data_IF_107886375521
#
_entry.id   IF_107886375521
#
_cell.length_a   1.000
_cell.length_b   1.000
_cell.length_c   1.000
_cell.angle_alpha   90.00
_cell.angle_beta   90.00
_cell.angle_gamma   90.00
#
_symmetry.space_group_name_H-M   'P 1'
#
loop_
_entity.id
_entity.type
_entity.pdbx_description
1 polymer ?
#
# COMPACT_ATOMS: atom_id res chain seq x y z
N UNK A 1 8.21 32.52 14.35
CA UNK A 1 9.03 31.77 15.78
C UNK A 1 8.37 31.81 16.90
N UNK A 2 7.35 30.91 17.47
CA UNK A 2 6.88 31.00 18.96
C UNK A 2 7.68 29.79 19.91
N UNK A 3 7.86 29.99 21.01
CA UNK A 3 9.18 29.09 21.38
C UNK A 3 8.13 28.91 22.69
N UNK A 4 7.51 27.76 22.71
CA UNK A 4 6.78 26.65 23.81
C UNK A 4 7.88 25.74 24.43
N UNK A 5 7.76 26.10 26.08
CA UNK A 5 8.74 25.56 26.97
C UNK A 5 7.68 24.34 27.42
N UNK A 6 7.94 23.17 27.46
CA UNK A 6 7.56 21.91 28.06
C UNK A 6 8.25 21.88 29.43
N UNK A 7 7.98 21.52 30.58
CA UNK A 7 8.16 21.16 31.92
C UNK A 7 8.58 19.85 31.87
N UNK A 8 9.69 19.19 31.59
CA UNK A 8 10.12 17.47 32.19
C UNK A 8 9.65 16.85 33.06
N UNK A 9 8.49 15.66 33.46
CA UNK A 9 8.24 15.29 34.16
C UNK A 9 9.38 14.23 35.12
N UNK A 10 9.73 14.94 36.61
CA UNK A 10 10.21 13.68 37.12
C UNK A 10 9.28 14.05 38.38
N UNK A 11 8.97 12.48 38.61
CA UNK A 11 7.72 11.72 39.87
C UNK A 11 9.05 11.23 40.51
N UNK A 12 9.40 11.75 41.96
CA UNK A 12 9.35 11.11 42.84
C UNK A 12 8.79 11.49 43.88
N UNK A 13 7.93 10.55 44.47
CA UNK A 13 6.80 11.60 45.28
C UNK A 13 7.25 12.09 46.82
N UNK A 14 7.78 13.28 47.18
CA UNK A 14 7.71 13.49 48.48
C UNK A 14 6.87 13.73 49.46
N UNK A 15 6.48 12.43 49.94
CA UNK A 15 5.29 12.70 50.84
C UNK A 15 5.37 13.63 51.86
N UNK A 16 4.48 14.13 52.64
CA UNK A 16 4.41 15.20 53.82
C UNK A 16 4.56 16.92 53.40
N UNK A 17 4.69 17.32 52.25
CA UNK A 17 4.95 18.54 51.98
C UNK A 17 3.38 19.37 51.47
N UNK A 18 3.02 20.10 51.79
CA UNK A 18 1.69 20.97 51.04
C UNK A 18 2.26 21.95 50.10
N UNK A 19 2.81 21.15 48.36
CA UNK A 19 3.53 21.32 47.67
C UNK A 19 2.59 22.93 47.13
N UNK A 20 2.02 23.97 47.54
CA UNK A 20 1.25 25.30 46.42
C UNK A 20 1.59 25.13 45.18
N UNK A 21 1.61 24.42 44.07
CA UNK A 21 1.88 25.29 43.12
C UNK A 21 0.93 25.99 42.40
N UNK A 22 1.41 27.42 42.12
CA UNK A 22 0.38 27.95 41.78
C UNK A 22 0.81 28.27 39.92
N UNK A 23 1.14 27.85 39.62
CA UNK A 23 1.32 27.02 37.88
C UNK A 23 0.23 26.49 37.45
N UNK A 24 0.13 25.39 38.46
CA UNK A 24 -0.99 24.12 37.49
C UNK A 24 -2.32 24.73 37.87
N UNK A 25 -2.97 24.81 39.05
CA UNK A 25 -4.21 25.07 39.62
C UNK A 25 -4.85 26.48 38.58
N UNK A 26 -4.31 27.74 38.28
CA UNK A 26 -4.63 28.39 37.44
C UNK A 26 -4.54 28.46 35.84
N UNK A 27 -3.65 27.43 35.35
CA UNK A 27 -4.27 26.68 34.10
C UNK A 27 -5.12 26.23 33.75
N UNK A 28 -6.20 25.85 34.46
CA UNK A 28 -7.06 24.64 34.17
C UNK A 28 -8.26 25.98 34.74
N UNK A 29 -7.97 27.16 35.10
CA UNK A 29 -9.15 28.04 35.32
C UNK A 29 -9.47 29.26 34.27
N UNK A 30 -8.01 29.47 33.57
CA UNK A 30 -8.03 30.47 32.47
C UNK A 30 -8.61 30.02 31.32
N UNK A 31 -8.79 28.51 31.36
CA UNK A 31 -9.27 27.89 30.20
C UNK A 31 -10.31 28.31 29.78
N UNK A 32 -10.73 27.88 31.38
CA UNK A 32 -12.46 27.53 32.03
C UNK A 32 -13.51 29.32 31.58
N UNK A 33 -12.35 30.44 31.44
CA UNK A 33 -12.75 31.74 31.74
C UNK A 33 -12.59 32.35 29.86
N UNK A 34 -11.64 31.90 29.13
CA UNK A 34 -11.97 32.36 27.74
C UNK A 34 -13.11 31.62 26.93
N UNK A 35 -13.27 30.80 27.22
CA UNK A 35 -14.70 29.84 26.56
C UNK A 35 -15.88 30.97 26.69
N UNK A 36 -16.15 32.27 27.10
CA UNK A 36 -17.38 32.92 27.21
C UNK A 36 -17.01 34.37 27.07
N UNK A 37 -16.18 34.62 25.97
CA UNK A 37 -15.97 35.85 24.84
C UNK A 37 -16.52 35.70 23.65
N UNK A 38 -17.50 35.87 23.28
CA UNK A 38 -17.77 35.98 21.80
C UNK A 38 -17.15 36.92 20.94
N UNK A 39 -16.17 37.40 19.90
CA UNK A 39 -15.60 37.69 19.54
C UNK A 39 -14.61 37.23 17.99
N UNK A 40 -14.98 37.52 17.24
CA UNK A 40 -14.42 36.80 16.06
C UNK A 40 -12.89 37.86 15.65
N UNK A 41 -12.10 36.58 14.96
CA UNK A 41 -11.35 37.38 14.56
C UNK A 41 -9.37 37.24 15.15
N UNK A 42 -8.58 36.22 14.24
CA UNK A 42 -7.16 36.21 14.72
C UNK A 42 -6.43 35.53 16.12
N UNK A 43 -5.78 34.71 15.71
CA UNK A 43 -5.16 33.63 16.71
C UNK A 43 -5.20 34.55 18.24
N UNK A 44 -5.40 34.78 18.81
CA UNK A 44 -4.84 35.21 20.34
C UNK A 44 -3.12 34.56 21.14
N UNK A 45 -2.62 35.20 20.73
CA UNK A 45 -1.05 34.38 21.59
C UNK A 45 -1.30 34.53 22.85
N UNK A 46 -1.04 34.02 23.63
CA UNK A 46 -0.91 33.83 25.05
C UNK A 46 0.44 34.54 25.74
N UNK A 47 0.41 35.68 25.71
CA UNK A 47 1.91 35.56 26.19
C UNK A 47 1.81 35.59 28.35
N UNK A 48 3.72 35.58 28.66
CA UNK A 48 3.63 35.45 29.87
C UNK A 48 3.14 36.48 30.53
N UNK A 49 2.58 37.78 29.81
CA UNK A 49 1.82 39.47 30.26
C UNK A 49 0.21 38.71 30.81
N UNK A 50 0.00 37.38 30.02
CA UNK A 50 -1.12 37.25 30.53
C UNK A 50 -1.29 36.07 31.82
N UNK A 51 -0.07 35.88 32.93
CA UNK A 51 -0.14 35.73 33.83
C UNK A 51 -0.37 36.48 34.83
N UNK A 52 -1.44 35.94 35.92
CA UNK A 52 -0.94 36.94 37.19
C UNK A 52 0.17 37.48 37.77
N UNK A 53 0.26 39.09 37.63
CA UNK A 53 2.09 39.74 37.96
C UNK A 53 2.49 39.31 39.14
N UNK A 54 1.76 38.79 40.14
CA UNK A 54 2.49 38.17 41.45
C UNK A 54 3.49 37.25 41.19
N UNK A 55 2.97 36.54 39.53
CA UNK A 55 4.24 35.28 39.98
C UNK A 55 5.24 35.93 38.43
N UNK A 56 5.74 36.76 37.67
CA UNK A 56 6.30 37.46 36.88
C UNK A 56 6.89 38.25 37.59
N UNK A 57 8.44 38.55 37.25
CA UNK A 57 8.82 39.85 37.45
C UNK A 57 8.77 40.98 36.66
N UNK A 58 8.96 42.26 36.73
CA UNK A 58 8.82 43.31 36.14
C UNK A 58 9.83 43.22 35.05
N UNK A 59 11.28 42.27 34.93
CA UNK A 59 11.85 41.79 33.78
C UNK A 59 11.46 40.45 33.31
N UNK A 60 9.82 39.76 33.64
CA UNK A 60 9.56 38.89 32.49
C UNK A 60 10.16 37.56 33.39
N UNK A 61 11.09 37.44 34.33
CA UNK A 61 11.12 36.34 35.10
C UNK A 61 10.01 35.36 35.96
N UNK A 62 10.07 34.39 35.56
CA UNK A 62 8.91 33.59 36.37
C UNK A 62 9.72 33.64 37.84
N UNK A 63 9.06 33.86 39.02
CA UNK A 63 9.40 34.06 40.23
C UNK A 63 8.92 32.63 40.78
N UNK A 64 9.58 31.51 40.91
CA UNK A 64 9.00 30.05 41.46
C UNK A 64 9.29 30.31 43.05
N UNK A 65 8.33 30.15 44.08
CA UNK A 65 8.79 30.40 45.42
C UNK A 65 8.19 28.91 46.31
N UNK A 66 9.76 28.36 47.11
CA UNK A 66 9.19 27.10 47.71
C UNK A 66 8.72 27.53 48.89
N UNK A 67 8.11 27.43 49.50
CA UNK A 67 7.84 27.98 50.92
C UNK A 67 7.80 26.75 51.84
N UNK A 68 8.50 26.97 53.11
CA UNK A 68 8.77 26.15 53.75
C UNK A 68 8.35 26.46 55.27
N UNK A 69 7.16 25.59 55.68
CA UNK A 69 7.05 25.70 57.24
C UNK A 69 8.51 25.85 58.39
N UNK A 70 8.28 26.73 59.50
CA UNK A 70 9.07 26.75 60.55
C UNK A 70 9.23 25.29 61.13
N UNK A 71 8.15 24.75 61.27
CA UNK A 71 8.36 23.44 61.84
C UNK A 71 8.96 22.15 61.03
N UNK A 72 9.66 22.78 59.51
CA UNK A 72 9.78 21.82 58.76
C UNK A 72 11.13 20.58 59.19
N UNK A 73 10.62 19.44 58.58
CA UNK A 73 11.92 18.29 59.41
C UNK A 73 13.04 18.88 58.48
N UNK A 74 14.25 18.74 58.67
CA UNK A 74 15.80 18.84 58.51
C UNK A 74 15.60 18.42 57.32
N UNK A 75 15.21 16.81 56.77
CA UNK A 75 15.52 16.26 55.73
C UNK A 75 14.00 16.62 54.76
N UNK A 76 13.77 17.27 54.62
CA UNK A 76 12.23 17.81 53.88
C UNK A 76 12.84 19.57 53.41
N UNK A 77 13.66 19.97 54.48
CA UNK A 77 14.28 20.69 54.15
C UNK A 77 15.54 20.99 52.89
N UNK A 78 15.80 20.14 53.41
CA UNK A 78 17.28 19.46 52.32
C UNK A 78 16.94 19.69 50.41
N UNK A 79 15.82 18.78 50.84
CA UNK A 79 14.64 18.28 49.49
C UNK A 79 14.30 19.07 49.17
N UNK A 80 13.63 19.88 49.68
CA UNK A 80 13.14 21.44 49.07
C UNK A 80 13.86 22.30 48.08
N UNK A 81 15.31 22.27 49.57
CA UNK A 81 16.14 23.32 48.49
C UNK A 81 17.02 22.73 47.35
N UNK A 82 16.89 21.43 47.14
CA UNK A 82 17.51 20.26 45.62
C UNK A 82 16.38 21.06 44.85
N UNK A 83 15.39 20.77 45.12
CA UNK A 83 14.11 20.75 44.07
C UNK A 83 14.11 22.28 43.83
N UNK A 84 14.22 23.04 44.33
CA UNK A 84 14.51 25.13 44.18
C UNK A 84 15.58 24.86 43.19
N UNK A 85 16.98 24.30 43.54
CA UNK A 85 17.94 24.27 42.60
C UNK A 85 17.73 23.65 41.62
N UNK A 86 16.61 22.98 41.55
CA UNK A 86 16.03 21.67 39.91
C UNK A 86 15.40 22.57 39.19
N UNK A 87 14.67 23.45 39.74
CA UNK A 87 13.16 24.09 39.14
C UNK A 87 14.27 25.45 38.92
N UNK A 88 15.09 25.97 39.34
CA UNK A 88 15.90 26.96 38.77
C UNK A 88 17.18 26.80 37.61
N UNK A 89 17.63 25.51 37.97
CA UNK A 89 18.51 25.06 36.69
C UNK A 89 17.50 24.63 35.38
N UNK A 90 16.35 23.90 35.58
CA UNK A 90 15.69 23.59 34.47
C UNK A 90 14.90 24.71 33.88
N UNK A 91 14.74 26.36 35.00
CA UNK A 91 13.72 27.12 33.78
C UNK A 91 14.93 27.94 33.07
N UNK A 92 16.02 27.46 33.56
CA UNK A 92 17.76 28.44 32.58
C UNK A 92 18.12 27.60 31.38
N UNK A 93 18.10 26.07 31.55
CA UNK A 93 18.45 25.49 30.06
C UNK A 93 17.64 25.34 29.11
N UNK A 94 18.32 26.33 27.69
CA UNK A 94 17.74 26.45 26.94
C UNK A 94 18.04 25.19 26.02
N UNK A 95 16.77 24.13 25.72
CA UNK A 95 17.49 23.17 24.41
C UNK A 95 16.68 24.09 23.07
N UNK A 96 17.78 23.72 22.27
CA UNK A 96 17.35 24.32 21.17
C UNK A 96 16.54 23.15 19.99
N UNK A 97 15.76 23.49 19.72
CA UNK A 97 14.91 22.68 19.02
C UNK A 97 14.48 23.69 17.63
N UNK A 98 15.34 23.07 16.46
CA UNK A 98 15.09 23.89 15.31
C UNK A 98 13.19 23.75 14.98
N UNK A 99 12.54 24.64 15.18
CA UNK A 99 11.59 25.11 14.58
C UNK A 99 11.62 25.67 13.12
N UNK A 100 11.59 24.96 11.71
CA UNK A 100 11.40 25.49 10.98
C UNK A 100 10.43 26.04 11.09
N UNK A 101 10.95 27.95 10.03
CA UNK A 101 10.30 29.08 9.92
C UNK A 101 8.85 28.64 9.04
N UNK A 102 7.55 29.22 9.83
CA UNK A 102 6.71 29.86 8.44
C UNK A 102 6.70 29.72 7.30
N UNK A 103 5.79 28.41 6.68
CA UNK A 103 5.25 28.46 5.08
C UNK A 103 5.29 26.85 4.78
N UNK A 104 5.67 26.21 5.37
CA UNK A 104 5.85 24.61 5.01
C UNK A 104 5.64 23.64 6.25
N UNK A 105 4.61 23.13 6.35
CA UNK A 105 3.81 21.88 7.06
C UNK A 105 5.47 21.14 7.55
N UNK A 106 5.60 21.22 8.91
CA UNK A 106 6.42 19.90 9.57
C UNK A 106 5.51 18.95 10.22
N UNK A 107 5.58 17.87 9.11
CA UNK A 107 4.39 17.00 9.02
C UNK A 107 5.41 16.03 9.94
N UNK A 108 5.08 14.88 10.96
CA UNK A 108 5.45 13.38 10.47
C UNK A 108 5.17 12.85 9.11
N UNK A 109 5.97 14.09 7.89
CA UNK A 109 5.46 13.72 6.60
C UNK A 109 6.38 11.99 6.13
N UNK A 110 5.50 11.13 6.00
CA UNK A 110 6.34 10.41 4.86
C UNK A 110 6.25 10.84 3.68
N UNK A 111 7.11 10.70 3.07
CA UNK A 111 7.94 11.17 2.23
C UNK A 111 7.87 9.82 1.10
N UNK A 112 6.91 9.55 0.00
CA UNK A 112 7.23 8.39 -0.85
C UNK A 112 7.99 8.76 -2.20
N UNK A 113 9.09 7.64 -1.75
CA UNK A 113 9.80 7.64 -3.20
C UNK A 113 9.49 7.45 -5.01
N UNK A 114 8.47 7.08 -4.76
CA UNK A 114 7.80 6.58 -6.13
C UNK A 114 6.11 6.50 -5.95
N UNK A 115 5.43 7.68 -5.03
CA UNK A 115 3.90 7.58 -4.23
C UNK A 115 3.36 8.83 -4.10
N UNK A 116 2.04 8.70 -4.04
CA UNK A 116 1.41 9.78 -3.19
C UNK A 116 1.28 10.23 -2.06
N UNK A 117 1.48 10.70 -1.19
CA UNK A 117 1.29 10.84 0.27
C UNK A 117 0.14 11.83 0.34
N UNK A 118 -0.92 11.08 0.33
CA UNK A 118 -2.38 11.35 0.94
C UNK A 118 -2.69 12.30 1.96
N UNK A 119 -1.76 13.26 2.34
CA UNK A 119 -2.36 14.31 3.23
C UNK A 119 -3.58 15.14 3.58
N UNK A 120 -4.41 14.72 3.75
CA UNK A 120 -5.50 15.40 4.27
C UNK A 120 -4.82 17.09 4.64
N UNK A 121 -4.93 17.25 3.83
CA UNK A 121 -4.64 19.10 4.48
C UNK A 121 -6.58 19.77 4.79
N UNK A 122 -6.53 19.97 6.17
CA UNK A 122 -7.18 20.52 6.98
C UNK A 122 -8.83 20.48 7.11
N UNK A 123 -9.03 19.03 7.41
CA UNK A 123 -10.18 18.29 8.16
C UNK A 123 -9.17 17.49 9.26
N UNK A 124 -9.67 18.39 11.00
CA UNK A 124 -9.52 17.02 11.83
C UNK A 124 -10.46 15.71 11.82
N UNK A 125 -9.54 14.64 11.63
CA UNK A 125 -9.96 13.63 11.33
C UNK A 125 -10.77 13.17 12.71
N UNK A 126 -11.89 12.77 13.33
CA UNK A 126 -13.09 12.43 14.45
C UNK A 126 -12.33 11.16 14.47
N UNK A 127 -12.08 10.45 15.52
CA UNK A 127 -12.51 9.20 16.08
C UNK A 127 -13.92 8.70 15.10
N UNK A 128 -13.97 7.96 14.26
CA UNK A 128 -15.16 7.03 13.67
C UNK A 128 -15.13 7.64 12.32
N UNK A 129 -14.30 8.94 12.00
CA UNK A 129 -14.46 9.18 10.60
C UNK A 129 -13.55 8.28 9.74
N UNK A 130 -13.98 7.61 8.52
CA UNK A 130 -13.57 6.98 7.31
C UNK A 130 -12.68 7.17 6.93
N UNK A 131 -11.92 6.27 6.09
CA UNK A 131 -10.62 6.29 5.04
C UNK A 131 -11.49 7.34 3.61
N UNK A 132 -12.87 7.45 3.38
CA UNK A 132 -13.69 8.03 2.19
C UNK A 132 -13.26 9.41 1.83
N UNK A 133 -13.25 10.45 2.89
CA UNK A 133 -13.91 11.44 2.80
C UNK A 133 -12.23 12.45 2.49
N UNK A 134 -11.50 12.09 1.65
CA UNK A 134 -10.58 12.59 1.44
C UNK A 134 -10.28 12.76 -0.60
N UNK A 135 -8.83 12.67 -1.21
CA UNK A 135 -8.50 12.61 -2.59
C UNK A 135 -8.42 10.94 -2.41
N UNK A 136 -9.32 10.63 -3.00
CA UNK A 136 -9.49 8.90 -3.00
C UNK A 136 -8.94 8.13 -3.93
N UNK A 137 -8.84 8.92 -5.31
CA UNK A 137 -7.94 8.26 -6.78
C UNK A 137 -6.83 9.15 -6.80
N UNK A 138 -6.00 8.01 -7.16
CA UNK A 138 -4.71 7.89 -7.27
C UNK A 138 -4.47 7.72 -8.62
N UNK A 139 -3.65 8.43 -10.18
CA UNK A 139 -3.82 7.83 -11.66
C UNK A 139 -2.06 8.52 -11.92
N UNK A 140 -2.23 8.02 -13.49
CA UNK A 140 -0.33 8.31 -13.83
C UNK A 140 0.36 9.50 -13.09
N UNK A 141 -0.31 10.73 -13.35
CA UNK A 141 -0.25 12.03 -12.40
C UNK A 141 0.18 12.32 -11.27
N UNK A 142 0.21 11.39 -10.15
CA UNK A 142 0.37 10.87 -9.24
C UNK A 142 1.32 10.59 -8.77
N UNK A 143 1.35 8.80 -9.60
CA UNK A 143 2.43 7.56 -9.32
C UNK A 143 2.65 7.44 -10.75
N UNK A 144 3.88 7.23 -10.76
CA UNK A 144 4.69 6.72 -12.58
C UNK A 144 4.29 5.59 -13.20
N UNK A 145 3.76 4.27 -11.48
CA UNK A 145 3.51 2.66 -12.27
C UNK A 145 2.04 2.90 -12.62
N UNK A 146 1.35 4.41 -12.68
CA UNK A 146 -0.05 4.43 -13.42
C UNK A 146 -0.24 4.96 -14.29
N UNK A 147 1.19 5.73 -14.71
CA UNK A 147 1.00 6.01 -16.24
C UNK A 147 0.25 5.40 -17.36
N UNK A 148 -0.05 6.13 -18.14
CA UNK A 148 -1.26 5.53 -19.17
C UNK A 148 -0.79 4.60 -20.33
N UNK A 149 -0.72 3.42 -20.54
CA UNK A 149 0.11 2.48 -21.34
C UNK A 149 -0.59 2.39 -22.84
N UNK A 150 -0.14 1.71 -23.80
CA UNK A 150 -0.78 1.28 -25.01
C UNK A 150 -0.43 -0.50 -24.74
N UNK A 151 -1.40 -1.27 -25.38
CA UNK A 151 -1.60 -2.26 -25.72
C UNK A 151 -1.82 -2.52 -27.62
N UNK A 152 -0.99 -3.51 -28.47
CA UNK A 152 -0.99 -3.12 -29.77
C UNK A 152 -1.93 -4.64 -29.80
N UNK A 153 -3.17 -4.15 -30.41
CA UNK A 153 -4.11 -5.13 -30.97
C UNK A 153 -3.45 -5.82 -32.10
N UNK A 154 -4.47 -7.07 -32.01
CA UNK A 154 -3.69 -7.67 -33.20
C UNK A 154 -3.89 -7.42 -34.80
N UNK A 155 -4.98 -6.74 -34.65
CA UNK A 155 -5.25 -5.57 -35.86
C UNK A 155 -4.46 -4.59 -36.54
N UNK A 156 -3.59 -4.61 -35.62
CA UNK A 156 -2.63 -3.21 -35.63
C UNK A 156 -3.13 -2.17 -35.43
N UNK A 157 -4.61 -2.25 -34.02
CA UNK A 157 -4.42 -0.72 -34.04
C UNK A 157 -3.63 -0.74 -32.15
N UNK A 158 -4.07 0.45 -32.02
CA UNK A 158 -3.06 1.18 -30.39
C UNK A 158 -4.19 0.98 -29.85
N UNK A 159 -4.48 0.55 -28.68
CA UNK A 159 -5.38 0.71 -27.43
C UNK A 159 -4.32 1.24 -26.23
N UNK A 160 -5.06 2.68 -25.91
CA UNK A 160 -4.86 3.43 -24.59
C UNK A 160 -5.13 2.39 -23.74
N UNK A 161 -4.56 2.30 -22.41
CA UNK A 161 -4.55 1.55 -21.22
C UNK A 161 -4.22 2.51 -20.15
N UNK A 162 -5.73 3.08 -19.47
CA UNK A 162 -5.60 4.12 -18.24
C UNK A 162 -5.74 3.62 -16.87
N UNK A 163 -4.78 3.86 -16.16
CA UNK A 163 -4.62 3.25 -14.76
C UNK A 163 -5.12 4.18 -13.48
N UNK A 164 -6.04 3.83 -12.94
CA UNK A 164 -6.47 3.95 -11.48
C UNK A 164 -6.15 3.45 -10.15
N UNK A 165 -5.95 4.30 -9.31
CA UNK A 165 -6.16 3.14 -7.81
C UNK A 165 -7.24 4.06 -6.77
N UNK A 166 -8.14 3.60 -6.53
CA UNK A 166 -9.29 4.14 -6.08
C UNK A 166 -8.96 3.44 -4.06
N UNK A 167 -8.69 4.28 -3.14
CA UNK A 167 -8.86 3.78 -2.09
C UNK A 167 -10.19 3.55 -1.17
N UNK A 168 -10.34 2.91 -0.62
CA UNK A 168 -11.54 2.51 -0.48
C UNK A 168 -11.39 3.30 0.91
N UNK A 169 -12.77 2.99 1.63
CA UNK A 169 -13.80 3.58 2.81
C UNK A 169 -13.44 2.38 4.10
N UNK A 170 -12.44 2.54 5.22
CA UNK A 170 -12.21 2.29 6.09
C UNK A 170 -12.17 2.40 7.05
N UNK A 171 -12.58 2.03 8.31
CA UNK A 171 -12.47 2.70 9.99
C UNK A 171 -11.17 2.14 10.67
N UNK A 172 -11.07 3.25 11.42
CA UNK A 172 -9.57 3.22 12.33
C UNK A 172 -10.79 2.62 13.21
N UNK A 173 -9.55 1.87 13.83
CA UNK A 173 -9.95 1.52 15.40
C UNK A 173 -8.61 1.00 16.70
N UNK A 174 -8.78 1.08 17.60
CA UNK A 174 -7.46 0.75 18.51
C UNK A 174 -8.21 -0.83 18.92
N UNK A 175 -6.93 -1.28 18.63
CA UNK A 175 -6.92 -2.78 19.02
C UNK A 175 -6.41 -2.89 20.59
N UNK A 176 -7.41 -4.02 21.19
CA UNK A 176 -7.31 -3.89 22.74
C UNK A 176 -6.12 -4.90 23.10
N UNK A 177 -5.12 -5.30 22.23
CA UNK A 177 -3.88 -6.52 22.75
C UNK A 177 -2.74 -5.71 23.39
N UNK A 178 -2.92 -4.15 23.47
CA UNK A 178 -2.10 -3.34 24.54
C UNK A 178 -2.94 -2.23 24.95
N UNK A 179 -3.27 -3.22 26.02
CA UNK A 179 -4.43 -2.17 27.10
C UNK A 179 -3.43 -1.17 27.35
N UNK A 180 -2.27 -1.45 27.67
CA UNK A 180 -1.09 0.16 28.51
C UNK A 180 -0.56 1.28 27.33
N UNK A 181 -0.98 0.48 25.70
CA UNK A 181 -0.47 1.54 24.91
C UNK A 181 -1.39 1.61 23.75
N UNK A 182 -2.66 1.65 23.85
CA UNK A 182 -3.36 1.75 22.33
C UNK A 182 -2.95 2.48 21.31
N UNK A 183 -2.95 1.77 20.05
CA UNK A 183 -2.50 2.19 18.95
C UNK A 183 -4.08 2.40 17.93
N UNK A 184 -4.31 3.66 17.43
CA UNK A 184 -4.82 3.86 16.33
C UNK A 184 -4.77 2.78 14.96
N UNK A 185 -5.45 1.87 14.52
CA UNK A 185 -4.88 1.07 13.66
C UNK A 185 -6.27 1.26 12.64
N UNK A 186 -5.31 0.84 11.07
CA UNK A 186 -6.90 0.95 9.97
C UNK A 186 -7.64 -0.42 9.90
N UNK A 187 -8.52 -0.70 9.53
CA UNK A 187 -9.34 -2.16 9.55
C UNK A 187 -8.87 -2.35 8.19
N UNK A 188 -8.36 -3.59 8.05
CA UNK A 188 -8.62 -3.85 6.52
C UNK A 188 -9.33 -5.21 6.47
N UNK A 189 -10.41 -4.91 5.11
CA UNK A 189 -11.52 -5.67 4.89
C UNK A 189 -10.74 -7.20 4.38
N UNK A 190 -11.71 -7.97 5.68
CA UNK A 190 -11.25 -9.04 4.69
C UNK A 190 -11.77 -9.85 3.22
N UNK A 191 -11.00 -10.87 2.56
CA UNK A 191 -11.19 -11.42 1.46
C UNK A 191 -12.66 -11.95 1.16
N UNK A 192 -14.02 -12.01 2.50
CA UNK A 192 -14.89 -12.32 2.11
C UNK A 192 -15.63 -11.00 2.40
N UNK A 193 -15.29 -9.53 2.38
CA UNK A 193 -16.24 -8.29 2.34
C UNK A 193 -15.71 -8.30 0.93
N UNK A 194 -14.83 -8.89 0.09
CA UNK A 194 -14.81 -8.10 -1.36
C UNK A 194 -16.07 -8.35 -2.00
N UNK A 195 -15.83 -7.56 -3.41
CA UNK A 195 -15.26 -6.92 -3.66
C UNK A 195 -16.32 -5.32 -3.70
N UNK A 196 -17.28 -5.63 -1.99
CA UNK A 196 -18.24 -4.35 -1.39
C UNK A 196 -17.44 -3.54 -0.83
N UNK A 197 -16.56 -4.02 0.16
CA UNK A 197 -15.33 -3.31 1.05
C UNK A 197 -14.02 -3.64 0.83
N UNK A 198 -13.31 -2.57 0.54
CA UNK A 198 -11.81 -2.46 0.07
C UNK A 198 -11.02 -1.81 0.72
N UNK A 199 -9.71 -2.63 0.89
CA UNK A 199 -8.42 -1.07 1.06
C UNK A 199 -8.85 -0.40 0.23
N UNK A 200 -8.16 -0.82 -0.94
CA UNK A 200 -8.36 -0.20 -1.81
C UNK A 200 -8.63 -1.44 -3.26
N UNK A 201 -9.07 -0.28 -4.66
CA UNK A 201 -9.44 -1.17 -6.03
C UNK A 201 -7.84 -0.45 -6.64
N UNK A 202 -7.76 -1.32 -7.69
CA UNK A 202 -6.94 -0.98 -8.38
C UNK A 202 -7.56 -1.19 -9.96
N UNK A 203 -7.66 -0.01 -10.74
CA UNK A 203 -8.74 -0.40 -11.92
C UNK A 203 -7.46 0.10 -13.12
N UNK A 204 -8.09 -0.94 -14.50
CA UNK A 204 -7.07 -0.88 -15.65
C UNK A 204 -8.69 -0.72 -16.69
N UNK A 205 -8.28 0.25 -17.69
CA UNK A 205 -9.57 0.95 -18.51
C UNK A 205 -9.15 0.77 -19.37
N UNK A 206 -9.69 0.35 -20.54
CA UNK A 206 -9.19 -0.23 -22.04
C UNK A 206 -9.25 0.73 -22.85
N UNK A 207 -10.27 2.03 -22.67
CA UNK A 207 -10.63 2.61 -23.36
C UNK A 207 -11.57 2.55 -24.67
N UNK A 208 -11.74 1.23 -25.22
CA UNK A 208 -12.05 0.93 -26.17
C UNK A 208 -12.47 -1.13 -25.72
N UNK A 209 -13.33 -1.46 -26.31
CA UNK A 209 -13.51 -3.20 -25.88
C UNK A 209 -12.88 -3.79 -26.49
N UNK A 210 -11.87 -3.96 -25.47
CA UNK A 210 -11.16 -5.63 -26.19
C UNK A 210 -12.22 -6.71 -25.99
N UNK A 211 -11.29 -7.74 -26.79
CA UNK A 211 -11.91 -9.03 -26.53
C UNK A 211 -11.28 -9.79 -26.17
N UNK A 212 -10.47 -10.56 -25.46
CA UNK A 212 -9.64 -11.39 -24.99
C UNK A 212 -10.18 -12.61 -24.54
N UNK A 213 -11.41 -13.15 -25.67
CA UNK A 213 -11.55 -14.52 -25.91
C UNK A 213 -10.64 -14.93 -27.34
N UNK A 214 -10.72 -16.33 -26.89
CA UNK A 214 -10.20 -17.13 -28.23
C UNK A 214 -10.58 -16.58 -29.63
N UNK A 215 -9.81 -16.60 -30.09
CA UNK A 215 -10.16 -15.72 -31.65
C UNK A 215 -10.81 -16.96 -32.58
N UNK A 216 -9.95 -18.31 -32.54
CA UNK A 216 -9.28 -19.13 -33.22
C UNK A 216 -9.00 -18.48 -34.73
N UNK A 217 -8.43 -19.95 -35.68
CA UNK A 217 -7.85 -19.72 -36.81
C UNK A 217 -8.77 -18.67 -37.79
N UNK A 218 -10.13 -18.59 -37.22
CA UNK A 218 -11.06 -18.07 -38.34
C UNK A 218 -11.41 -16.89 -37.88
N UNK A 219 -11.21 -16.07 -36.96
CA UNK A 219 -11.55 -14.27 -36.24
C UNK A 219 -13.68 -14.51 -36.43
N UNK A 220 -14.17 -15.10 -37.27
CA UNK A 220 -15.66 -15.29 -37.13
C UNK A 220 -16.44 -15.05 -36.23
N UNK A 221 -15.64 -14.80 -34.62
CA UNK A 221 -16.41 -14.08 -33.12
C UNK A 221 -16.04 -13.56 -32.37
N UNK A 222 -15.46 -12.62 -33.04
CA UNK A 222 -14.99 -11.07 -31.94
C UNK A 222 -16.20 -10.63 -31.54
N UNK A 223 -16.37 -10.46 -30.21
CA UNK A 223 -17.85 -9.30 -29.99
C UNK A 223 -16.72 -8.03 -28.95
N UNK A 224 -15.68 -7.82 -29.41
CA UNK A 224 -14.56 -6.95 -28.66
C UNK A 224 -14.56 -5.90 -29.97
N UNK A 225 -14.30 -4.58 -29.86
CA UNK A 225 -13.60 -3.75 -30.89
C UNK A 225 -11.84 -4.54 -31.54
N UNK A 226 -11.16 -4.94 -30.69
CA UNK A 226 -10.28 -4.80 -30.31
C UNK A 226 -10.02 -6.42 -30.13
N UNK A 227 -8.67 -7.17 -30.18
CA UNK A 227 -8.15 -8.03 -29.48
C UNK A 227 -6.84 -8.73 -29.64
N UNK A 228 -6.67 -9.57 -28.90
CA UNK A 228 -4.75 -9.78 -28.68
C UNK A 228 -5.17 -11.27 -29.54
N UNK A 229 -4.07 -11.67 -29.92
CA UNK A 229 -3.43 -12.89 -30.29
C UNK A 229 -1.84 -13.45 -28.82
N UNK A 230 -1.88 -15.02 -29.25
CA UNK A 230 -1.12 -15.44 -28.57
C UNK A 230 0.45 -14.75 -28.81
N UNK A 231 1.16 -14.78 -27.68
CA UNK A 231 2.15 -13.72 -27.51
C UNK A 231 2.36 -11.94 -27.25
N UNK A 232 0.83 -11.95 -27.51
CA UNK A 232 1.15 -10.31 -27.56
C UNK A 232 1.02 -9.18 -26.36
N UNK A 233 1.79 -8.63 -25.76
CA UNK A 233 1.89 -7.95 -24.51
C UNK A 233 0.86 -6.83 -23.73
N UNK A 234 0.24 -7.15 -22.74
CA UNK A 234 -0.40 -6.00 -21.93
C UNK A 234 0.60 -5.64 -20.72
N UNK A 235 0.56 -4.32 -20.15
CA UNK A 235 1.47 -3.81 -19.67
C UNK A 235 -0.22 -3.46 -18.25
N UNK A 236 0.30 -4.45 -16.86
CA UNK A 236 -0.57 -4.14 -15.99
C UNK A 236 -0.08 -3.73 -14.33
N UNK A 237 0.07 -2.41 -14.12
CA UNK A 237 0.49 -1.76 -13.46
C UNK A 237 1.78 -2.02 -13.04
N UNK A 238 2.94 -1.62 -14.19
CA UNK A 238 4.15 -1.77 -14.22
C UNK A 238 4.95 -3.11 -14.54
N UNK A 239 3.68 -3.76 -14.33
CA UNK A 239 4.55 -5.38 -14.65
C UNK A 239 3.86 -5.70 -16.04
N UNK A 240 4.83 -5.49 -17.22
CA UNK A 240 4.56 -6.23 -18.69
C UNK A 240 4.24 -7.96 -18.58
N UNK A 241 2.56 -8.60 -18.71
CA UNK A 241 2.73 -9.80 -18.94
C UNK A 241 2.12 -10.02 -20.53
N UNK A 242 2.38 -11.21 -20.79
CA UNK A 242 1.98 -11.89 -22.67
C UNK A 242 0.60 -12.43 -22.38
N UNK A 243 -0.22 -11.79 -23.07
CA UNK A 243 -1.40 -12.98 -23.31
C UNK A 243 -1.20 -14.11 -23.97
N UNK A 244 -2.26 -15.02 -23.49
CA UNK A 244 -1.97 -16.25 -23.99
C UNK A 244 -3.30 -16.72 -24.56
N UNK A 245 -3.53 -17.74 -25.86
CA UNK A 245 -4.58 -18.24 -25.91
C UNK A 245 -5.25 -19.48 -25.68
N UNK A 246 -4.49 -19.54 -24.24
CA UNK A 246 -5.61 -20.29 -23.14
C UNK A 246 -6.34 -19.78 -22.74
N UNK A 247 -6.94 -18.47 -22.75
CA UNK A 247 -7.58 -17.59 -21.99
C UNK A 247 -9.32 -17.72 -23.17
N UNK A 248 -10.27 -17.96 -22.18
CA UNK A 248 -11.60 -17.93 -22.57
C UNK A 248 -12.83 -17.01 -22.45
N UNK A 249 -13.72 -17.13 -22.55
CA UNK A 249 -14.45 -16.37 -22.20
C UNK A 249 -14.65 -15.85 -21.11
N UNK A 250 -14.49 -16.65 -20.11
CA UNK A 250 -14.41 -16.60 -18.41
C UNK A 250 -13.24 -16.57 -17.42
N UNK A 251 -11.80 -16.50 -18.66
CA UNK A 251 -10.75 -16.71 -18.18
C UNK A 251 -9.72 -16.11 -18.58
N UNK A 252 -8.57 -15.28 -18.08
CA UNK A 252 -7.62 -14.54 -18.64
C UNK A 252 -6.52 -15.05 -18.50
N UNK A 253 -5.60 -15.37 -18.84
CA UNK A 253 -4.17 -16.16 -18.49
C UNK A 253 -3.47 -15.29 -19.63
N UNK A 254 -2.16 -14.61 -18.30
CA UNK A 254 -1.68 -13.82 -18.46
C UNK A 254 0.09 -14.14 -17.80
N UNK A 255 1.07 -14.45 -18.54
CA UNK A 255 2.34 -14.57 -18.81
C UNK A 255 3.47 -13.56 -18.05
N UNK A 256 4.22 -13.50 -16.82
CA UNK A 256 4.93 -12.36 -16.23
C UNK A 256 6.09 -12.33 -17.69
N UNK A 257 6.39 -12.70 -18.69
CA UNK A 257 7.38 -12.40 -19.46
C UNK A 257 7.23 -12.87 -21.51
N UNK A 258 7.76 -12.24 -21.94
CA UNK A 258 7.34 -12.63 -23.33
C UNK A 258 8.78 -13.40 -23.86
N UNK A 259 9.64 -13.58 -23.00
CA UNK A 259 11.20 -14.05 -23.20
C UNK A 259 10.90 -16.01 -23.92
N UNK A 260 10.64 -15.78 -25.06
CA UNK A 260 10.17 -17.39 -25.95
C UNK A 260 11.31 -17.89 -26.30
N UNK A 261 11.49 -18.65 -25.93
CA UNK A 261 13.05 -19.88 -26.45
C UNK A 261 12.81 -21.27 -26.90
N UNK A 262 12.74 -21.10 -28.71
CA UNK A 262 12.86 -22.28 -29.28
C UNK A 262 13.61 -23.53 -29.20
N UNK A 263 13.96 -24.65 -29.30
CA UNK A 263 14.82 -25.66 -28.99
C UNK A 263 14.44 -26.67 -29.97
N UNK A 264 15.57 -26.92 -30.91
CA UNK A 264 15.36 -28.51 -31.92
C UNK A 264 15.56 -29.32 -30.70
N UNK A 265 14.79 -30.69 -31.45
CA UNK A 265 14.92 -31.78 -30.40
C UNK A 265 16.32 -32.23 -31.01
N UNK A 266 16.83 -32.34 -30.09
CA UNK A 266 18.36 -32.52 -29.45
C UNK A 266 19.15 -31.74 -29.46
N UNK A 267 18.73 -30.26 -29.24
CA UNK A 267 19.51 -28.93 -28.81
C UNK A 267 19.04 -28.62 -27.19
N UNK A 268 19.89 -28.07 -26.50
CA UNK A 268 19.72 -27.22 -25.09
C UNK A 268 19.59 -25.89 -25.28
N UNK A 269 18.96 -25.27 -25.02
CA UNK A 269 19.36 -23.83 -25.18
C UNK A 269 19.29 -23.25 -23.25
N UNK A 270 20.28 -22.01 -22.42
CA UNK A 270 19.64 -21.51 -21.35
C UNK A 270 19.03 -20.56 -21.28
N UNK A 271 18.18 -20.70 -20.33
CA UNK A 271 16.83 -19.67 -19.93
C UNK A 271 16.65 -19.11 -18.75
N UNK A 272 16.72 -17.90 -18.57
CA UNK A 272 16.57 -16.73 -16.84
C UNK A 272 15.38 -16.96 -16.75
N UNK A 273 15.17 -17.71 -15.48
CA UNK A 273 13.69 -17.88 -15.16
C UNK A 273 13.87 -17.22 -13.50
N UNK A 274 13.43 -15.96 -12.87
CA UNK A 274 13.51 -15.11 -11.35
C UNK A 274 14.97 -15.15 -11.27
N UNK A 275 15.83 -14.71 -11.84
CA UNK A 275 17.06 -14.57 -12.27
C UNK A 275 18.11 -15.32 -12.19
N UNK A 276 17.70 -16.56 -12.38
CA UNK A 276 18.25 -18.02 -12.30
C UNK A 276 18.37 -18.40 -13.68
N UNK A 277 19.70 -18.59 -14.05
CA UNK A 277 19.90 -20.00 -15.26
C UNK A 277 20.03 -20.83 -15.30
N UNK A 278 18.87 -21.42 -15.96
CA UNK A 278 17.69 -22.74 -16.20
C UNK A 278 18.83 -23.69 -17.76
N UNK A 279 18.63 -24.47 -17.74
CA UNK A 279 18.98 -25.39 -19.16
C UNK A 279 18.05 -25.69 -19.71
N UNK A 280 17.04 -25.70 -20.75
CA UNK A 280 16.24 -26.18 -21.17
C UNK A 280 16.35 -27.00 -22.71
N UNK A 281 15.90 -28.26 -23.23
CA UNK A 281 16.10 -28.78 -24.15
C UNK A 281 14.69 -29.68 -24.70
N UNK A 282 15.21 -29.91 -25.66
CA UNK A 282 14.22 -30.67 -26.73
C UNK A 282 14.61 -32.25 -26.65
N UNK A 283 13.91 -33.20 -26.53
CA UNK A 283 14.98 -34.67 -26.48
C UNK A 283 14.25 -35.35 -27.51
N UNK A 284 12.52 -35.27 -27.94
CA UNK A 284 11.49 -35.84 -28.12
C UNK A 284 10.39 -35.07 -28.73
N UNK A 285 9.75 -34.99 -30.00
CA UNK A 285 8.72 -34.48 -30.10
C UNK A 285 8.23 -35.91 -30.83
N UNK A 286 6.45 -36.05 -30.43
CA UNK A 286 5.93 -37.24 -30.57
C UNK A 286 4.80 -37.04 -31.89
N UNK A 287 4.05 -35.78 -31.62
CA UNK A 287 3.15 -35.39 -32.75
C UNK A 287 2.90 -33.65 -31.99
N UNK A 288 1.56 -33.15 -32.36
CA UNK A 288 2.44 -31.41 -32.80
C UNK A 288 1.45 -30.94 -31.79
N UNK A 289 1.85 -31.50 -30.22
CA UNK A 289 0.99 -30.95 -29.34
C UNK A 289 1.71 -31.79 -28.00
N UNK A 290 2.51 -33.04 -28.04
CA UNK A 290 3.47 -33.61 -26.99
C UNK A 290 4.73 -33.65 -27.47
N UNK A 291 5.70 -33.15 -25.98
CA UNK A 291 7.31 -33.65 -26.41
C UNK A 291 7.72 -34.32 -24.65
N UNK A 292 8.85 -34.45 -25.02
CA UNK A 292 9.81 -35.16 -24.36
C UNK A 292 10.74 -33.86 -24.22
N UNK A 293 10.65 -33.21 -22.91
CA UNK A 293 11.69 -32.20 -22.65
C UNK A 293 12.48 -32.54 -21.35
N UNK A 294 13.74 -31.74 -21.52
CA UNK A 294 14.64 -31.63 -20.49
C UNK A 294 14.79 -29.73 -19.92
N UNK A 295 14.73 -30.17 -18.20
CA UNK A 295 15.19 -29.18 -17.77
C UNK A 295 16.05 -29.31 -16.37
N UNK A 296 16.99 -28.42 -16.89
CA UNK A 296 17.99 -28.79 -15.66
C UNK A 296 19.02 -30.37 -15.57
N UNK A 297 18.52 -31.23 -16.52
CA UNK A 297 18.89 -32.56 -17.00
C UNK A 297 17.79 -33.40 -16.27
N UNK A 298 16.62 -32.91 -15.78
CA UNK A 298 15.16 -33.63 -15.28
C UNK A 298 14.61 -33.64 -17.15
N UNK A 299 14.21 -34.81 -17.05
CA UNK A 299 13.58 -35.55 -18.04
C UNK A 299 12.32 -35.91 -18.12
N UNK A 300 10.88 -34.90 -18.89
CA UNK A 300 9.65 -35.01 -18.63
C UNK A 300 8.68 -35.18 -20.00
N UNK A 301 7.91 -36.01 -19.90
CA UNK A 301 7.21 -35.73 -20.83
C UNK A 301 5.88 -34.72 -21.24
N UNK A 302 5.26 -33.91 -21.55
CA UNK A 302 4.40 -32.91 -21.53
C UNK A 302 3.99 -32.72 -22.93
N UNK A 303 3.03 -32.27 -22.57
CA UNK A 303 1.94 -31.93 -23.46
C UNK A 303 2.21 -29.98 -23.87
N UNK A 304 1.54 -29.36 -24.82
CA UNK A 304 1.41 -27.71 -24.94
C UNK A 304 1.13 -27.43 -23.96
N UNK A 305 1.30 -26.24 -23.28
CA UNK A 305 0.91 -25.81 -21.93
C UNK A 305 0.89 -26.49 -20.72
N UNK A 306 1.81 -27.19 -20.49
CA UNK A 306 2.37 -28.21 -19.28
C UNK A 306 3.73 -27.13 -18.70
N UNK A 307 3.59 -27.03 -17.81
CA UNK A 307 4.74 -26.47 -16.37
C UNK A 307 5.85 -27.19 -16.08
N UNK A 308 6.40 -27.04 -16.57
CA UNK A 308 8.36 -27.71 -16.16
C UNK A 308 9.47 -26.92 -15.43
N UNK A 309 10.07 -27.51 -14.84
CA UNK A 309 11.13 -27.07 -13.83
C UNK A 309 10.92 -26.69 -12.48
N UNK A 310 11.68 -25.83 -11.84
CA UNK A 310 11.46 -25.83 -10.39
C UNK A 310 10.60 -25.38 -10.49
N UNK A 311 9.87 -25.89 -9.52
CA UNK A 311 8.15 -24.73 -9.28
C UNK A 311 7.35 -24.85 -10.24
N UNK A 312 7.31 -24.97 -11.38
CA UNK A 312 6.96 -25.42 -12.51
C UNK A 312 6.68 -24.19 -13.53
N UNK A 313 8.32 -23.53 -13.21
CA UNK A 313 8.38 -21.61 -13.81
C UNK A 313 8.84 -21.30 -14.96
N UNK A 314 8.82 -22.73 -15.97
CA UNK A 314 8.89 -22.62 -17.37
C UNK A 314 8.03 -23.42 -18.55
N UNK A 315 6.99 -22.78 -18.63
CA UNK A 315 6.00 -23.32 -19.53
C UNK A 315 6.57 -23.83 -20.98
N UNK A 316 5.66 -24.98 -21.14
CA UNK A 316 6.03 -25.20 -22.63
C UNK A 316 4.90 -24.67 -23.73
N UNK A 317 5.40 -23.50 -24.00
CA UNK A 317 4.00 -22.56 -25.02
C UNK A 317 3.72 -23.00 -26.36
N UNK A 318 4.71 -24.11 -26.95
CA UNK A 318 4.55 -25.11 -28.22
C UNK A 318 5.22 -26.18 -28.70
N UNK A 319 4.53 -27.03 -28.97
CA UNK A 319 5.35 -28.24 -29.90
C UNK A 319 5.16 -28.51 -30.81
N UNK A 320 6.43 -28.17 -31.88
CA UNK A 320 6.07 -28.12 -33.50
C UNK A 320 7.05 -29.41 -34.10
N UNK A 321 5.61 -30.32 -34.69
CA UNK A 321 6.32 -31.56 -35.46
C UNK A 321 7.02 -30.96 -36.59
N UNK A 322 8.18 -30.47 -37.11
CA UNK A 322 8.86 -30.29 -38.45
C UNK A 322 9.29 -31.94 -38.86
N UNK A 323 9.36 -32.67 -38.61
CA UNK A 323 10.38 -33.96 -39.30
C UNK A 323 9.36 -35.54 -39.06
N UNK A 324 10.19 -36.74 -39.49
CA UNK A 324 9.88 -37.72 -39.13
C UNK A 324 9.33 -37.83 -37.26
N UNK A 325 8.68 -39.07 -36.81
CA UNK A 325 8.87 -38.97 -35.22
C UNK A 325 10.34 -38.70 -34.83
N UNK A 326 9.92 -38.12 -33.67
CA UNK A 326 10.78 -37.98 -32.87
C UNK A 326 11.48 -36.27 -33.24
N UNK A 327 11.19 -35.68 -34.58
CA UNK A 327 11.66 -34.51 -34.82
C UNK A 327 10.51 -33.40 -34.81
N UNK A 328 11.43 -32.37 -34.21
CA UNK A 328 10.64 -31.11 -33.87
C UNK A 328 11.28 -29.96 -33.32
N UNK A 329 10.15 -28.42 -33.18
CA UNK A 329 11.09 -27.83 -32.40
C UNK A 329 9.73 -27.94 -31.04
N UNK A 330 10.14 -26.97 -29.66
CA UNK A 330 9.73 -27.09 -28.73
C UNK A 330 9.72 -25.45 -27.88
N UNK A 331 8.98 -24.98 -28.32
CA UNK A 331 8.82 -23.36 -27.74
C UNK A 331 8.87 -23.52 -26.07
N UNK A 332 10.02 -22.84 -25.51
CA UNK A 332 9.81 -22.82 -23.89
C UNK A 332 9.12 -20.80 -23.51
N UNK A 333 8.28 -20.43 -22.71
CA UNK A 333 8.25 -19.64 -22.39
C UNK A 333 8.64 -19.46 -20.93
N UNK A 334 9.39 -17.88 -20.54
CA UNK A 334 9.96 -17.53 -19.40
C UNK A 334 9.01 -16.76 -18.47
N UNK A 335 9.58 -16.64 -17.29
CA UNK A 335 8.96 -16.03 -16.06
C UNK A 335 7.45 -16.16 -15.93
N UNK A 336 7.23 -17.41 -15.47
CA UNK A 336 6.38 -18.44 -15.47
C UNK A 336 5.40 -17.55 -14.52
N UNK A 337 5.10 -16.69 -13.48
CA UNK A 337 4.25 -15.70 -13.26
C UNK A 337 2.91 -15.82 -13.67
N UNK A 338 2.73 -17.11 -14.05
CA UNK A 338 1.23 -17.04 -14.74
C UNK A 338 -0.11 -16.60 -13.62
N UNK A 339 -0.78 -15.39 -14.15
CA UNK A 339 -1.97 -14.39 -13.83
C UNK A 339 -2.65 -14.82 -14.16
N UNK A 340 -3.47 -15.53 -13.57
CA UNK A 340 -5.13 -16.10 -13.81
C UNK A 340 -6.09 -15.62 -13.11
N UNK A 341 -7.05 -14.73 -14.11
CA UNK A 341 -8.28 -14.32 -13.45
C UNK A 341 -9.44 -15.00 -14.12
N UNK A 342 -10.19 -15.51 -13.06
CA UNK A 342 -11.74 -15.91 -13.55
C UNK A 342 -12.63 -14.94 -13.31
N UNK A 343 -13.63 -14.96 -14.27
CA UNK A 343 -14.66 -13.56 -14.51
C UNK A 343 -16.25 -13.93 -13.84
N UNK A 344 -16.52 -15.09 -13.80
CA UNK A 344 -17.50 -15.84 -12.94
C UNK A 344 -16.79 -15.96 -11.42
N UNK A 345 -16.37 -16.37 -11.04
CA UNK A 345 -15.77 -16.23 -9.59
C UNK A 345 -15.45 -14.68 -8.96
N UNK A 346 -14.17 -14.17 -9.57
CA UNK A 346 -13.82 -12.94 -9.43
C UNK A 346 -12.35 -13.72 -8.91
N UNK A 347 -11.82 -14.80 -8.63
CA UNK A 347 -10.37 -15.17 -8.00
C UNK A 347 -9.57 -14.87 -8.57
N UNK A 348 -8.33 -14.63 -8.46
CA UNK A 348 -6.91 -14.27 -8.76
C UNK A 348 -5.98 -15.16 -8.76
N UNK A 349 -5.71 -15.98 -9.22
CA UNK A 349 -4.90 -17.09 -9.25
C UNK A 349 -2.91 -16.72 -10.04
N UNK A 350 -2.30 -16.93 -8.87
CA UNK A 350 -0.67 -16.53 -9.25
C UNK A 350 -0.37 -18.38 -9.09
N UNK A 351 0.56 -18.66 -10.44
CA UNK A 351 0.99 -20.00 -10.38
C UNK A 351 0.07 -21.13 -10.12
N UNK A 352 -1.20 -21.13 -10.23
CA UNK A 352 -2.01 -21.83 -9.98
C UNK A 352 -2.47 -21.98 -9.08
N UNK A 353 -1.68 -20.99 -7.70
CA UNK A 353 -2.64 -20.98 -6.12
C UNK A 353 -3.48 -19.80 -6.19
N UNK A 354 -4.77 -19.63 -6.01
CA UNK A 354 -5.32 -18.48 -5.85
C UNK A 354 -4.98 -17.70 -4.46
N UNK A 355 -4.94 -16.37 -4.97
CA UNK A 355 -4.42 -15.31 -3.86
C UNK A 355 -5.51 -14.79 -3.08
N UNK A 356 -5.52 -14.98 -1.99
CA UNK A 356 -6.64 -14.45 -0.79
C UNK A 356 -6.28 -12.78 -0.98
N UNK A 357 -7.28 -11.94 -0.63
CA UNK A 357 -7.17 -10.73 -0.16
C UNK A 357 -7.27 -10.00 -1.45
N UNK A 358 -7.65 -10.82 -2.48
CA UNK A 358 -8.03 -9.93 -3.74
C UNK A 358 -9.08 -10.81 -4.63
N UNK A 359 -9.71 -9.87 -5.37
CA UNK A 359 -11.02 -10.06 -6.17
C UNK A 359 -11.15 -9.35 -7.52
N UNK A 360 -10.77 -9.64 -8.53
CA UNK A 360 -11.14 -9.11 -10.12
C UNK A 360 -12.84 -9.10 -10.14
N UNK A 361 -12.97 -7.99 -10.67
CA UNK A 361 -14.39 -7.83 -11.55
C UNK A 361 -14.28 -7.18 -12.60
N UNK A 362 -15.03 -8.17 -14.23
CA UNK A 362 -14.41 -7.27 -15.67
C UNK A 362 -16.18 -6.73 -15.77
N UNK A 363 -15.91 -5.26 -16.15
CA UNK A 363 -17.04 -4.57 -16.84
C UNK A 363 -17.00 -4.91 -17.96
N UNK A 364 -18.08 -5.79 -19.13
CA UNK A 364 -18.13 -5.41 -20.35
C UNK A 364 -19.33 -4.96 -20.72
N UNK A 365 -18.96 -4.77 -22.13
CA UNK A 365 -19.80 -4.17 -22.96
C UNK A 365 -20.71 -5.01 -23.52
N UNK A 366 -20.55 -6.66 -23.30
CA UNK A 366 -22.07 -7.89 -23.19
C UNK A 366 -22.46 -7.64 -21.46
N UNK A 367 -23.87 -7.88 -21.71
CA UNK A 367 -24.43 -8.11 -20.48
C UNK A 367 -23.97 -9.15 -19.58
N UNK A 368 -22.90 -10.29 -20.14
CA UNK A 368 -22.65 -11.55 -19.27
C UNK A 368 -21.23 -11.14 -18.56
N UNK A 369 -20.63 -10.10 -18.50
CA UNK A 369 -19.74 -9.70 -17.31
C UNK A 369 -18.29 -10.37 -17.53
N UNK A 370 -17.73 -10.37 -19.07
CA UNK A 370 -16.78 -11.95 -19.95
C UNK A 370 -15.64 -11.18 -20.34
N UNK A 371 -15.28 -11.99 -20.89
CA UNK A 371 -13.47 -11.51 -21.49
C UNK A 371 -13.42 -11.06 -22.94
N UNK A 372 -14.95 -11.52 -23.55
CA UNK A 372 -15.27 -11.52 -24.86
C UNK A 372 -15.17 -10.34 -25.72
N UNK A 373 -15.98 -9.11 -24.14
CA UNK A 373 -15.99 -7.38 -24.98
C UNK A 373 -15.83 -6.43 -23.43
N UNK A 374 -14.42 -6.96 -23.04
CA UNK A 374 -14.18 -6.17 -21.53
C UNK A 374 -13.58 -4.67 -22.24
N UNK A 375 -14.37 -4.01 -20.99
CA UNK A 375 -13.79 -2.76 -21.10
C UNK A 375 -13.03 -1.94 -20.05
N UNK A 376 -13.19 -2.82 -19.16
CA UNK A 376 -12.47 -2.42 -17.45
C UNK A 376 -12.43 -3.82 -16.64
N UNK A 377 -11.16 -3.69 -16.11
CA UNK A 377 -11.06 -4.92 -15.05
C UNK A 377 -10.55 -3.98 -13.89
N UNK A 378 -11.31 -4.56 -13.02
CA UNK A 378 -10.92 -3.77 -11.02
C UNK A 378 -10.74 -5.13 -10.61
N UNK A 379 -9.28 -4.68 -9.68
CA UNK A 379 -8.96 -5.73 -8.54
C UNK A 379 -9.17 -4.96 -7.48
N UNK A 380 -9.74 -5.74 -6.79
CA UNK A 380 -10.11 -5.16 -4.86
C UNK A 380 -9.02 -5.80 -4.29
N UNK A 381 -8.47 -5.16 -3.40
CA UNK A 381 -7.31 -5.13 -2.46
C UNK A 381 -8.01 -5.85 -0.99
N UNK A 382 -7.96 -6.25 -0.22
CA UNK A 382 -8.28 -6.74 0.71
C UNK A 382 -7.12 -7.26 1.90
N UNK A 383 -7.00 -7.66 3.01
CA UNK A 383 -6.60 -8.59 3.99
C UNK A 383 -6.51 -10.46 3.89
N UNK A 384 -5.26 -10.59 3.48
CA UNK A 384 -4.58 -12.34 2.71
C UNK A 384 -5.25 -13.17 3.81
N UNK A 385 -5.57 -12.59 5.63
CA UNK A 385 -5.63 -13.54 5.98
C UNK A 385 -6.67 -12.72 7.24
N UNK A 386 -7.12 -13.58 8.45
CA UNK A 386 -7.76 -12.78 9.80
C UNK A 386 -6.31 -12.57 10.91
N UNK A 387 -5.31 -12.28 10.24
CA UNK A 387 -4.08 -11.90 11.58
C UNK A 387 -3.36 -10.54 10.45
N UNK A 388 -3.90 -10.24 9.45
CA UNK A 388 -4.35 -9.12 8.76
C UNK A 388 -5.10 -7.50 8.54
N UNK A 389 -5.96 -8.27 9.62
CA UNK A 389 -7.26 -7.64 9.59
C UNK A 389 -7.13 -5.81 9.84
N UNK A 390 -5.26 -5.24 10.02
CA UNK A 390 -5.44 -4.24 10.62
C UNK A 390 -3.78 -3.87 10.22
N UNK A 391 -3.85 -2.49 10.04
CA UNK A 391 -2.60 -1.75 9.55
C UNK A 391 -2.03 -0.35 10.73
N UNK A 392 -1.08 -1.36 11.07
CA UNK A 392 -0.67 -0.33 12.63
C UNK A 392 -0.28 1.00 12.40
N UNK A 393 0.09 2.07 12.84
CA UNK A 393 0.67 3.13 12.43
C UNK A 393 2.51 2.78 12.41
N UNK A 394 2.77 3.34 10.62
CA UNK A 394 3.91 3.33 10.32
C UNK A 394 4.17 1.80 9.44
N UNK A 395 3.30 0.92 9.40
CA UNK A 395 3.26 -0.53 8.95
C UNK A 395 2.56 0.13 7.54
N UNK A 396 2.82 -0.90 6.32
CA UNK A 396 2.34 -1.02 5.40
C UNK A 396 2.12 -2.44 5.12
N UNK A 397 1.04 -1.89 3.85
CA UNK A 397 0.32 -2.85 3.29
C UNK A 397 0.76 -2.88 1.78
N UNK A 398 1.27 -4.33 1.35
CA UNK A 398 1.62 -4.65 -0.22
C UNK A 398 0.73 -5.83 -0.70
N UNK A 399 0.17 -5.15 -1.73
CA UNK A 399 -1.01 -6.01 -2.86
C UNK A 399 0.38 -7.13 -3.27
N UNK A 400 -0.81 -8.06 -3.30
CA UNK A 400 -0.05 -9.82 -3.13
C UNK A 400 0.36 -9.74 -4.86
N UNK A 401 -0.29 -9.26 -5.67
CA UNK A 401 0.21 -9.68 -7.31
C UNK A 401 0.91 -8.28 -8.16
N UNK A 402 0.57 -6.79 -7.73
CA UNK A 402 1.56 -5.87 -8.58
C UNK A 402 2.07 -4.96 -7.48
N UNK A 403 2.74 -5.31 -6.17
CA UNK A 403 3.54 -4.83 -5.45
C UNK A 403 3.41 -3.61 -5.55
N UNK A 404 2.19 -2.68 -5.28
CA UNK A 404 1.37 -1.80 -5.12
C UNK A 404 1.39 -1.29 -3.39
N UNK A 405 1.80 -0.85 -2.98
CA UNK A 405 2.03 -0.35 -1.19
C UNK A 405 1.04 0.56 -0.90
N UNK A 406 0.34 0.28 0.25
CA UNK A 406 -0.34 1.19 1.03
C UNK A 406 -0.07 1.69 2.82
N UNK A 407 0.61 2.24 2.40
CA UNK A 407 1.47 3.12 3.99
C UNK A 407 0.58 3.85 4.86
N UNK A 408 0.20 3.35 6.10
CA UNK A 408 -0.79 4.28 6.77
C UNK A 408 -0.11 5.03 7.78
N UNK A 409 0.58 6.54 7.83
CA UNK A 409 0.75 7.30 9.05
C UNK A 409 0.23 7.23 10.71
N UNK A 410 -0.67 6.96 10.90
CA UNK A 410 -1.29 7.04 12.11
C UNK A 410 -2.25 8.73 12.41
N UNK A 411 -2.13 9.36 13.46
CA UNK A 411 -2.08 10.26 13.53
C UNK A 411 -1.19 11.38 13.43
N UNK A 412 -2.16 12.21 12.91
CA UNK A 412 -1.02 13.82 13.46
C UNK A 412 -0.90 13.98 14.45
N UNK A 413 0.45 14.48 15.15
CA UNK A 413 0.87 14.87 16.24
C UNK A 413 0.33 16.17 16.27
N UNK A 414 -0.41 17.05 15.61
CA UNK A 414 -0.98 18.14 15.90
C UNK A 414 -2.30 17.90 15.85
N UNK A 415 -2.77 16.84 16.45
CA UNK A 415 -4.14 17.21 16.69
C UNK A 415 -4.28 16.31 18.59
N UNK A 416 -4.18 17.94 19.03
CA UNK A 416 -4.22 18.51 20.46
C UNK A 416 -5.31 19.35 21.01
#
# INVERSE_FOLDING_TARGET
MKTIKKIKESSKAVAGSALLVGATLAGGAAFATASSHNMGGSSGDATLGDYPGHFVGEDGTVSSTVVMGEDANSVDVVAGAAIAGQLGNNAFTTETVSAGTSGGSVAGSFTAENGLTLNRRNSDLFIDDSTGDGQTRVDGGDVPVLEDTTVSSADNNDVDVEYDVRVGTNDQQFTEEERDNPFLNLHVPQDSDLPSNVLFNATVDFGSTMDFGYAGESGDSLEGEEYLEDGDEIELFGTTYTYSDESTDSELVLYGSSDRAEVNTGETTTVTVNGNELTVGATFVSNSDTATVTVDGVTESVEEGDSVGPNGNIRVSDVFQTGPDGQGRVAFSQGSNELNIDSNSGDVEVNGDTQDGVQASVESASSAGNFNATEEITFSFGATDSEDDFIAPGERYESPIFGLEFHYGGLSPDVQ
#
